data_IF_466285133569
#
_entry.id   IF_466285133569
#
_cell.length_a   1.000
_cell.length_b   1.000
_cell.length_c   1.000
_cell.angle_alpha   90.00
_cell.angle_beta   90.00
_cell.angle_gamma   90.00
#
_symmetry.space_group_name_H-M   'P 1'
#
loop_
_entity.id
_entity.type
_entity.pdbx_description
1 polymer ?
#
# COMPACT_ATOMS: atom_id res chain seq x y z
N UNK A 1 26.18 9.17 21.00
CA UNK A 1 25.17 9.48 19.95
C UNK A 1 23.63 8.85 20.30
N UNK A 2 22.59 8.86 20.82
CA UNK A 2 21.89 8.24 21.09
C UNK A 2 20.78 7.99 19.61
N UNK A 3 21.14 6.91 19.41
CA UNK A 3 20.60 6.74 18.05
C UNK A 3 18.81 6.50 18.20
N UNK A 4 17.85 7.25 17.83
CA UNK A 4 16.92 7.47 18.04
C UNK A 4 16.47 6.32 17.35
N UNK A 5 15.73 5.93 18.50
CA UNK A 5 14.78 4.67 17.83
C UNK A 5 13.79 4.90 16.85
N UNK A 6 13.14 4.29 16.06
CA UNK A 6 12.31 4.96 14.91
C UNK A 6 11.13 4.35 15.86
N UNK A 7 10.10 5.23 15.81
CA UNK A 7 8.68 5.45 16.21
C UNK A 7 8.04 4.36 15.24
N UNK A 8 8.19 3.48 14.18
CA UNK A 8 7.48 2.94 13.63
C UNK A 8 8.40 1.51 13.50
N UNK A 9 7.84 0.51 13.49
CA UNK A 9 8.69 -0.69 13.12
C UNK A 9 7.68 -1.16 12.06
N UNK A 10 8.25 -1.37 10.45
CA UNK A 10 7.50 -1.42 9.09
C UNK A 10 8.12 -2.15 8.14
N UNK A 11 7.64 -3.38 7.58
CA UNK A 11 8.04 -3.57 6.62
C UNK A 11 6.69 -4.18 5.10
N UNK A 12 7.65 -4.24 3.99
CA UNK A 12 6.61 -4.17 2.81
C UNK A 12 7.34 -5.17 1.78
N UNK A 13 6.68 -6.50 1.91
CA UNK A 13 6.83 -7.24 0.66
C UNK A 13 5.76 -7.44 -0.59
N UNK A 14 6.45 -7.78 -1.60
CA UNK A 14 5.08 -8.77 -2.61
C UNK A 14 5.64 -10.13 -3.18
N UNK A 15 5.01 -10.48 -3.76
CA UNK A 15 5.03 -11.83 -4.12
C UNK A 15 4.07 -12.44 -5.26
N UNK A 16 4.86 -12.98 -6.20
CA UNK A 16 3.81 -13.49 -7.68
C UNK A 16 3.02 -14.51 -7.02
N UNK A 17 1.34 -14.67 -7.88
CA UNK A 17 0.85 -15.55 -7.43
C UNK A 17 0.78 -16.48 -8.54
N UNK A 18 0.32 -17.34 -7.91
CA UNK A 18 0.67 -19.12 -8.41
C UNK A 18 -0.33 -19.04 -10.10
N UNK A 19 -1.57 -18.19 -10.35
CA UNK A 19 -1.81 -18.40 -11.47
C UNK A 19 -0.63 -17.58 -12.83
N UNK A 20 -0.03 -16.05 -11.81
CA UNK A 20 1.33 -15.78 -12.61
C UNK A 20 2.36 -16.66 -12.80
N UNK A 21 2.28 -17.58 -12.39
CA UNK A 21 3.52 -17.96 -11.89
C UNK A 21 3.57 -19.67 -12.76
N UNK A 22 2.32 -20.36 -12.98
CA UNK A 22 1.84 -21.15 -14.03
C UNK A 22 1.76 -20.49 -15.65
N UNK A 23 1.48 -19.54 -15.38
CA UNK A 23 1.50 -18.92 -17.30
C UNK A 23 2.20 -18.48 -17.28
N UNK A 24 3.92 -18.12 -16.56
CA UNK A 24 5.10 -17.60 -16.99
C UNK A 24 5.16 -15.83 -16.63
N UNK A 25 4.56 -15.35 -16.31
CA UNK A 25 3.79 -13.91 -16.11
C UNK A 25 4.66 -13.63 -14.83
N UNK A 26 5.93 -12.49 -14.69
CA UNK A 26 6.16 -12.10 -14.00
C UNK A 26 4.87 -11.47 -12.89
N UNK A 27 5.57 -11.31 -11.63
CA UNK A 27 4.83 -10.40 -11.04
C UNK A 27 4.66 -9.23 -11.14
N UNK A 28 3.28 -8.66 -11.13
CA UNK A 28 2.61 -7.35 -12.05
C UNK A 28 2.59 -6.06 -9.87
N UNK A 29 2.26 -7.15 -8.82
CA UNK A 29 2.53 -6.40 -7.73
C UNK A 29 4.06 -5.36 -7.41
N UNK A 30 3.67 -4.61 -6.65
CA UNK A 30 4.64 -3.78 -6.74
C UNK A 30 4.61 -2.92 -5.24
N UNK A 31 5.61 -2.63 -4.24
CA UNK A 31 5.41 -1.60 -3.51
C UNK A 31 6.42 -1.51 -2.50
N UNK A 32 6.72 -0.41 -1.87
CA UNK A 32 8.05 0.34 -1.22
C UNK A 32 7.34 1.24 0.22
N UNK A 33 8.47 1.25 0.66
CA UNK A 33 8.30 2.17 1.84
C UNK A 33 9.55 2.97 1.87
N UNK A 34 9.57 4.53 2.99
CA UNK A 34 10.34 4.87 3.27
C UNK A 34 9.83 5.61 4.69
N UNK A 35 11.02 6.26 5.75
CA UNK A 35 10.88 6.24 6.96
C UNK A 35 12.09 7.35 7.03
N UNK A 36 12.28 8.60 6.26
CA UNK A 36 13.15 9.38 6.34
C UNK A 36 13.55 10.33 7.34
N UNK A 37 12.66 10.17 8.44
CA UNK A 37 13.33 10.81 10.23
C UNK A 37 12.63 9.87 10.75
N UNK A 38 12.87 9.08 10.91
CA UNK A 38 12.07 7.73 11.86
C UNK A 38 10.70 8.10 12.88
N UNK A 39 10.09 8.76 12.60
CA UNK A 39 8.80 8.84 12.84
C UNK A 39 7.60 9.30 12.09
N UNK A 40 7.91 9.76 10.57
CA UNK A 40 7.29 9.65 9.80
C UNK A 40 7.11 8.55 8.63
N UNK A 41 6.19 7.72 8.19
CA UNK A 41 6.14 6.78 7.41
C UNK A 41 5.47 6.82 5.80
N UNK A 42 5.87 6.76 4.70
CA UNK A 42 5.93 7.22 3.36
C UNK A 42 5.38 5.94 2.87
N UNK A 43 4.30 4.96 2.46
CA UNK A 43 4.08 3.89 1.53
C UNK A 43 3.27 3.62 0.69
N UNK A 44 4.13 2.96 -0.75
CA UNK A 44 3.34 2.95 -2.00
C UNK A 44 3.17 1.85 -2.19
N UNK A 45 1.41 1.32 -2.76
CA UNK A 45 1.99 -0.32 -3.46
C UNK A 45 1.06 0.06 -5.07
N UNK A 46 1.30 -0.78 -5.76
CA UNK A 46 0.66 -1.00 -7.11
C UNK A 46 0.17 -2.42 -7.18
N UNK A 47 -0.64 -2.70 -7.86
CA UNK A 47 -1.09 -4.02 -8.65
C UNK A 47 -1.32 -3.37 -9.94
N UNK A 48 -0.36 -4.52 -10.95
CA UNK A 48 -0.45 -4.01 -11.98
C UNK A 48 -1.47 -4.99 -12.78
N UNK A 49 -2.25 -3.94 -13.88
CA UNK A 49 -3.47 -4.80 -14.55
C UNK A 49 -3.30 -5.82 -15.65
N UNK A 50 -3.82 -6.78 -14.86
CA UNK A 50 -3.93 -8.36 -15.42
C UNK A 50 -3.56 -7.97 -17.44
N UNK A 51 -4.41 -7.14 -17.84
CA UNK A 51 -4.75 -6.83 -19.37
C UNK A 51 -3.91 -6.02 -20.13
N UNK A 52 -3.22 -5.57 -19.05
CA UNK A 52 -2.47 -4.53 -20.08
C UNK A 52 -0.49 -5.29 -20.06
N UNK A 53 0.14 -5.14 -21.30
CA UNK A 53 0.87 -6.38 -21.02
C UNK A 53 2.29 -5.34 -20.63
N UNK A 54 2.02 -4.10 -20.04
CA UNK A 54 3.30 -3.78 -19.29
C UNK A 54 3.15 -3.21 -17.97
N UNK A 55 1.76 -4.06 -17.69
CA UNK A 55 1.47 -3.22 -16.11
C UNK A 55 2.68 -3.46 -15.34
N UNK A 56 3.66 -4.65 -15.21
CA UNK A 56 4.63 -4.66 -14.25
C UNK A 56 5.27 -3.18 -14.14
N UNK A 57 5.51 -2.82 -15.42
CA UNK A 57 6.88 -1.76 -15.53
C UNK A 57 5.92 -0.24 -15.15
N UNK A 58 4.74 -0.29 -15.06
CA UNK A 58 3.42 0.64 -14.47
C UNK A 58 3.50 0.85 -13.26
N UNK A 59 3.31 -0.50 -12.72
CA UNK A 59 3.42 -0.50 -10.85
C UNK A 59 4.60 0.15 -10.35
N UNK A 60 5.33 -0.44 -11.09
CA UNK A 60 6.98 0.24 -10.49
C UNK A 60 7.24 1.59 -10.61
N UNK A 61 6.96 2.25 -12.09
CA UNK A 61 7.02 3.74 -11.61
C UNK A 61 5.95 4.06 -11.91
N UNK A 62 4.83 3.73 -11.27
CA UNK A 62 3.76 4.66 -10.25
C UNK A 62 4.64 4.45 -8.87
N UNK A 63 4.82 3.63 -8.60
CA UNK A 63 5.30 3.33 -6.72
C UNK A 63 6.59 4.35 -6.15
N UNK A 64 7.53 4.27 -7.11
CA UNK A 64 8.73 5.38 -7.35
C UNK A 64 8.55 6.21 -7.64
N UNK A 65 7.77 6.66 -8.58
CA UNK A 65 7.70 8.00 -8.53
C UNK A 65 6.99 8.65 -7.30
N UNK A 66 5.99 8.28 -6.84
CA UNK A 66 5.18 8.51 -5.42
C UNK A 66 6.11 8.76 -4.51
N UNK A 67 6.78 7.57 -3.86
CA UNK A 67 7.73 7.81 -2.93
C UNK A 67 8.92 9.07 -3.30
N UNK A 68 9.29 9.48 -4.56
CA UNK A 68 9.96 10.31 -4.76
C UNK A 68 9.48 11.58 -5.00
N UNK A 69 8.20 11.49 -5.50
CA UNK A 69 7.44 13.08 -5.35
C UNK A 69 7.14 13.26 -3.81
N UNK A 70 6.63 12.44 -2.73
CA UNK A 70 6.96 12.41 -1.78
C UNK A 70 7.80 12.67 -0.70
N UNK A 71 9.05 12.34 -0.63
CA UNK A 71 10.42 12.78 -0.21
C UNK A 71 10.61 13.81 -0.38
N UNK A 72 10.42 14.28 -1.83
CA UNK A 72 10.74 15.76 -1.97
C UNK A 72 10.31 16.63 -1.18
N UNK A 73 8.22 16.46 -1.34
CA UNK A 73 7.53 17.54 -0.86
C UNK A 73 8.17 17.37 0.55
N UNK A 74 8.65 16.27 1.84
CA UNK A 74 8.89 16.34 2.98
C UNK A 74 10.48 16.87 3.04
N UNK A 75 10.97 17.40 2.10
CA UNK A 75 11.96 17.65 1.74
C UNK A 75 12.58 19.54 2.07
N UNK A 76 10.99 20.16 1.75
CA UNK A 76 10.50 21.03 1.11
C UNK A 76 9.81 22.15 2.74
N UNK A 77 8.72 20.83 2.92
CA UNK A 77 7.11 21.41 3.42
C UNK A 77 8.04 20.55 5.23
N UNK A 78 7.19 21.11 6.71
CA UNK A 78 6.86 19.77 7.43
C UNK A 78 5.63 19.89 7.48
N UNK A 79 5.22 18.44 7.07
CA UNK A 79 3.85 17.18 7.25
C UNK A 79 3.21 17.35 8.92
N UNK A 80 2.67 18.16 9.70
CA UNK A 80 2.58 18.04 10.90
C UNK A 80 1.03 17.42 11.28
N UNK A 81 0.11 17.48 10.68
CA UNK A 81 -1.06 17.44 10.48
C UNK A 81 -1.63 16.62 10.05
N UNK A 82 -3.48 16.20 9.37
CA UNK A 82 -4.01 15.47 8.79
C UNK A 82 -4.42 16.54 7.51
N UNK A 83 -4.21 17.63 7.31
CA UNK A 83 -4.44 18.72 6.71
C UNK A 83 -3.06 18.47 5.85
N UNK A 84 -1.82 18.90 5.88
CA UNK A 84 -0.76 18.71 5.89
C UNK A 84 -0.75 17.10 4.57
N UNK A 85 -0.81 16.44 5.15
CA UNK A 85 -0.89 14.99 4.85
C UNK A 85 -2.14 14.55 3.52
N UNK A 86 -3.05 15.18 3.51
CA UNK A 86 -4.10 15.59 3.02
C UNK A 86 -3.54 15.93 1.73
N UNK A 87 -2.87 16.98 1.94
CA UNK A 87 -2.09 17.93 0.44
C UNK A 87 -1.17 17.02 -0.03
N UNK A 88 -0.43 16.62 0.75
CA UNK A 88 1.09 15.87 0.52
C UNK A 88 0.70 14.56 -0.65
N UNK A 89 -0.59 13.78 -0.50
CA UNK A 89 -1.14 12.76 -1.13
C UNK A 89 -2.12 13.40 -2.65
N UNK A 90 -2.70 14.44 -2.04
CA UNK A 90 -3.30 15.09 -3.46
C UNK A 90 -2.53 15.21 -4.34
N UNK A 91 -1.22 16.14 -4.06
CA UNK A 91 -0.12 16.31 -5.05
C UNK A 91 0.77 15.27 -5.71
N UNK A 92 0.90 14.09 -4.94
CA UNK A 92 1.80 12.80 -5.36
C UNK A 92 1.15 12.06 -6.47
N UNK A 93 -0.14 12.36 -6.98
CA UNK A 93 -0.88 11.59 -7.67
C UNK A 93 -0.59 12.06 -9.17
N UNK A 94 -1.02 13.54 -9.46
CA UNK A 94 -0.06 14.42 -10.70
C UNK A 94 1.23 13.74 -11.28
N UNK A 95 2.04 14.25 -10.04
CA UNK A 95 3.58 13.55 -10.40
C UNK A 95 3.55 12.64 -10.75
N UNK A 96 2.97 11.26 -10.44
CA UNK A 96 2.56 9.56 -10.69
C UNK A 96 2.19 9.68 -12.36
N UNK A 97 0.98 10.12 -12.38
CA UNK A 97 0.66 10.43 -14.08
C UNK A 97 1.89 10.70 -14.66
N UNK A 98 2.37 11.94 -14.84
CA UNK A 98 3.25 12.36 -15.60
C UNK A 98 4.77 11.45 -15.71
N UNK A 99 4.91 10.43 -14.19
CA UNK A 99 6.06 9.78 -14.59
C UNK A 99 5.77 8.73 -15.83
N UNK A 100 4.23 8.10 -15.44
CA UNK A 100 4.16 7.69 -15.94
C UNK A 100 3.75 7.24 -18.31
N UNK A 101 3.46 8.92 -18.07
CA UNK A 101 3.08 9.02 -19.16
C UNK A 101 4.41 8.82 -20.34
N UNK A 102 5.89 9.54 -19.24
CA UNK A 102 7.51 9.85 -19.39
C UNK A 102 7.78 8.08 -20.18
N UNK A 103 7.36 7.69 -19.32
CA UNK A 103 7.90 6.31 -19.36
C UNK A 103 7.51 5.34 -20.09
N UNK A 104 5.90 5.60 -20.81
CA UNK A 104 5.22 5.60 -22.37
C UNK A 104 5.83 5.54 -23.01
N UNK A 105 6.04 6.71 -23.22
CA UNK A 105 7.11 7.78 -24.26
C UNK A 105 8.89 7.09 -24.67
N UNK A 106 9.12 6.87 -23.92
CA UNK A 106 10.23 6.64 -23.50
C UNK A 106 11.02 5.03 -24.01
N UNK A 107 9.98 4.27 -23.75
CA UNK A 107 9.51 2.76 -23.98
C UNK A 107 8.62 2.62 -25.38
N UNK A 108 7.74 3.52 -25.82
CA UNK A 108 7.31 4.11 -27.66
C UNK A 108 6.73 2.83 -26.78
N UNK A 109 5.16 2.72 -25.80
CA UNK A 109 4.70 2.55 -25.82
C UNK A 109 3.26 3.36 -25.04
N UNK A 110 1.78 2.93 -25.49
CA UNK A 110 0.62 3.73 -25.00
C UNK A 110 0.55 3.58 -23.21
N UNK A 111 0.03 4.55 -23.04
CA UNK A 111 0.00 5.00 -21.36
C UNK A 111 -0.88 3.69 -20.75
N UNK A 112 -1.85 3.22 -21.58
CA UNK A 112 -2.22 2.16 -21.30
C UNK A 112 -2.17 0.76 -20.76
N UNK A 113 -1.08 0.55 -21.85
CA UNK A 113 -0.02 -0.28 -21.41
C UNK A 113 0.56 -0.70 -19.88
N UNK A 114 0.74 0.74 -19.25
CA UNK A 114 1.38 0.55 -18.10
C UNK A 114 0.31 0.70 -16.95
N UNK A 115 -0.74 0.20 -17.35
CA UNK A 115 -2.02 0.45 -16.45
C UNK A 115 -1.73 -0.07 -15.33
N UNK A 116 -2.22 0.22 -13.81
CA UNK A 116 -1.99 -0.18 -12.91
C UNK A 116 -3.16 0.58 -11.23
N UNK A 117 -2.93 0.11 -10.29
CA UNK A 117 -3.55 0.62 -8.84
C UNK A 117 -2.34 1.09 -8.84
N UNK A 118 -3.13 2.38 -7.42
CA UNK A 118 -2.09 2.72 -6.86
C UNK A 118 -2.65 3.69 -5.26
N UNK A 119 -1.98 2.85 -4.27
CA UNK A 119 -2.09 3.34 -2.98
C UNK A 119 -1.01 3.73 -2.20
N UNK A 120 -1.24 5.16 -2.08
CA UNK A 120 0.02 5.71 -0.90
C UNK A 120 -0.66 6.13 0.47
N UNK A 121 0.44 5.71 0.95
CA UNK A 121 -0.06 6.12 2.62
C UNK A 121 1.03 6.90 2.95
N UNK A 122 0.50 7.91 3.96
CA UNK A 122 1.63 8.64 4.76
C UNK A 122 1.05 8.92 6.26
N UNK A 123 1.67 8.60 7.62
CA UNK A 123 1.81 7.77 8.50
C UNK A 123 2.60 9.01 9.52
N UNK A 124 2.14 9.55 10.52
CA UNK A 124 3.03 10.92 11.30
C UNK A 124 2.36 10.13 12.41
N UNK A 125 2.95 10.73 14.14
CA UNK A 125 2.75 10.31 15.08
C UNK A 125 1.32 9.93 15.34
N UNK A 126 0.43 11.66 14.86
CA UNK A 126 -0.79 11.72 15.66
C UNK A 126 -1.84 11.62 14.25
N UNK A 127 -1.35 11.03 13.52
CA UNK A 127 -2.18 10.94 11.80
C UNK A 127 -2.56 10.20 11.20
N UNK A 128 -3.14 9.42 10.13
CA UNK A 128 -2.57 9.11 9.20
C UNK A 128 -3.79 9.49 8.01
N UNK A 129 -2.89 9.40 6.51
CA UNK A 129 -4.12 9.73 5.73
C UNK A 129 -3.63 8.51 4.28
N UNK A 130 -4.48 8.28 3.65
CA UNK A 130 -3.75 7.53 2.58
C UNK A 130 -4.82 7.48 1.24
N UNK A 131 -4.29 8.07 0.19
CA UNK A 131 -4.86 8.15 -1.49
C UNK A 131 -5.13 6.78 -2.02
N UNK A 132 -5.99 6.64 -2.94
CA UNK A 132 -5.75 5.60 -3.76
C UNK A 132 -6.74 5.56 -5.08
N UNK A 133 -6.16 5.08 -5.96
CA UNK A 133 -6.93 4.85 -6.79
C UNK A 133 -6.88 3.03 -7.52
N UNK A 134 -7.96 2.37 -7.40
CA UNK A 134 -7.66 0.75 -7.55
C UNK A 134 -8.79 0.37 -5.73
N UNK A 135 -8.37 -0.97 -6.15
CA UNK A 135 -9.09 -1.82 -5.73
C UNK A 135 -8.10 -2.75 -4.15
N UNK A 136 -6.99 -2.23 -4.10
CA UNK A 136 -6.34 -2.18 -2.83
C UNK A 136 -7.31 -1.96 -1.53
N UNK A 137 -6.78 -2.32 -0.63
CA UNK A 137 -6.93 -1.45 0.75
C UNK A 137 -5.94 -1.17 1.98
N UNK A 138 -6.41 -0.57 2.84
CA UNK A 138 -5.85 0.27 4.30
C UNK A 138 -6.51 -0.25 5.03
N UNK A 139 -5.95 -0.81 6.48
CA UNK A 139 -6.40 -1.35 7.42
C UNK A 139 -5.97 -0.62 8.49
N UNK A 140 -6.01 -0.08 9.51
CA UNK A 140 -5.62 0.61 10.49
C UNK A 140 -6.20 0.20 12.33
N UNK A 141 -5.91 -0.05 12.82
CA UNK A 141 -5.48 -0.01 14.49
C UNK A 141 -5.35 1.30 15.45
N UNK A 142 -6.52 1.90 16.33
CA UNK A 142 -5.91 3.02 17.46
C UNK A 142 -5.98 2.32 18.66
N UNK A 143 -5.45 2.67 19.52
CA UNK A 143 -5.62 2.28 20.79
C UNK A 143 -5.40 0.75 20.63
N UNK A 144 -6.40 0.61 21.69
CA UNK A 144 -6.63 -0.90 22.17
C UNK A 144 -8.63 -1.16 21.32
N UNK A 145 -8.92 -0.71 20.05
CA UNK A 145 -9.93 -0.48 19.39
C UNK A 145 -9.69 -1.88 18.67
N UNK A 146 -10.84 -2.10 17.77
CA UNK A 146 -11.37 -2.87 16.09
C UNK A 146 -10.09 -2.41 14.96
N UNK A 147 -9.91 -3.68 14.66
CA UNK A 147 -9.36 -2.68 12.93
C UNK A 147 -10.57 -2.06 12.27
N UNK A 148 -10.19 -1.39 11.74
CA UNK A 148 -11.07 -0.30 10.72
C UNK A 148 -10.18 -0.29 9.94
N UNK A 149 -10.96 -0.50 8.81
CA UNK A 149 -11.15 -0.04 7.15
C UNK A 149 -10.79 1.86 7.20
N UNK A 150 -9.25 2.24 6.65
CA UNK A 150 -9.33 3.36 6.06
C UNK A 150 -9.37 3.72 4.89
N UNK A 151 -9.03 2.69 4.11
CA UNK A 151 -9.49 2.90 3.05
C UNK A 151 -10.19 1.03 2.35
N UNK A 152 -11.47 0.89 2.05
CA UNK A 152 -11.89 0.12 1.31
C UNK A 152 -11.40 -0.18 -0.16
N UNK A 153 -11.78 -1.54 -0.30
CA UNK A 153 -11.46 -1.79 -2.20
C UNK A 153 -12.51 -1.12 -2.89
N UNK A 154 -12.27 -0.29 -4.00
CA UNK A 154 -12.81 -0.02 -5.03
C UNK A 154 -14.33 -0.85 -5.42
N UNK A 155 -15.67 -1.03 -5.37
CA UNK A 155 -15.92 -2.01 -6.06
C UNK A 155 -16.87 -1.41 -7.37
N UNK A 156 -16.53 -0.31 -7.86
CA UNK A 156 -17.49 0.30 -8.91
C UNK A 156 -18.42 0.53 -8.97
N UNK A 157 -19.26 1.24 -10.13
CA UNK A 157 -19.94 1.45 -10.49
C UNK A 157 -20.59 0.33 -10.83
N UNK A 158 -19.83 -0.88 -11.47
CA UNK A 158 -20.07 -2.49 -12.06
C UNK A 158 -19.22 -3.04 -11.34
N UNK A 159 -19.51 -4.30 -10.39
CA UNK A 159 -18.94 -5.14 -9.36
C UNK A 159 -17.47 -6.06 -10.06
N UNK A 160 -17.03 -5.65 -11.43
CA UNK A 160 -15.63 -6.04 -11.67
C UNK A 160 -15.01 -4.90 -12.28
N UNK A 161 -15.31 -3.49 -12.01
CA UNK A 161 -14.45 -2.66 -12.95
C UNK A 161 -13.76 -1.72 -12.06
N UNK A 162 -12.60 -2.57 -12.10
CA UNK A 162 -11.24 -1.67 -11.29
C UNK A 162 -10.76 -0.38 -12.09
N UNK A 163 -10.14 0.95 -11.38
CA UNK A 163 -9.92 1.91 -11.72
C UNK A 163 -8.82 2.07 -12.08
N UNK A 164 -7.48 2.38 -12.98
CA UNK A 164 -6.32 2.60 -13.09
C UNK A 164 -5.67 4.18 -13.27
N UNK A 165 -4.60 3.89 -12.38
CA UNK A 165 -4.20 5.46 -12.48
C UNK A 165 -3.66 5.98 -14.29
N UNK A 166 -3.93 5.16 -14.85
CA UNK A 166 -3.46 5.49 -15.95
C UNK A 166 -4.81 5.51 -17.12
N UNK A 167 -6.06 6.07 -16.47
CA UNK A 167 -7.42 6.52 -16.72
C UNK A 167 -7.58 7.97 -17.29
N UNK A 168 -8.14 8.20 -18.61
CA UNK A 168 -8.78 9.33 -18.39
C UNK A 168 -9.20 10.03 -17.25
N UNK A 169 -9.94 9.59 -16.78
CA UNK A 169 -10.86 10.05 -15.44
C UNK A 169 -10.35 9.75 -14.09
N UNK A 170 -8.83 9.36 -14.37
CA UNK A 170 -8.21 8.71 -12.84
C UNK A 170 -8.12 9.55 -11.77
N UNK A 171 -8.53 11.32 -12.10
CA UNK A 171 -8.13 12.02 -11.11
C UNK A 171 -9.18 12.31 -10.16
N UNK A 172 -10.73 12.19 -10.96
CA UNK A 172 -12.18 11.94 -10.68
C UNK A 172 -12.33 10.94 -10.02
N UNK A 173 -11.34 9.55 -9.80
CA UNK A 173 -11.95 8.72 -8.94
C UNK A 173 -10.58 8.46 -7.56
N UNK A 174 -9.86 9.45 -7.75
CA UNK A 174 -8.82 9.59 -6.78
C UNK A 174 -9.95 9.58 -4.76
N UNK A 175 -9.40 8.43 -4.33
CA UNK A 175 -10.19 8.56 -3.10
C UNK A 175 -8.96 8.94 -1.25
N UNK A 176 -9.52 9.52 -1.02
CA UNK A 176 -8.97 10.24 0.24
C UNK A 176 -9.19 9.53 1.47
N UNK A 177 -8.17 8.98 2.72
CA UNK A 177 -9.15 9.05 3.74
C UNK A 177 -8.22 9.35 4.61
N UNK A 178 -8.15 10.07 5.42
CA UNK A 178 -7.57 10.37 6.98
C UNK A 178 -8.17 10.31 8.25
N UNK A 179 -7.20 10.03 9.25
CA UNK A 179 -7.84 10.47 10.59
C UNK A 179 -6.84 10.97 11.38
N UNK A 180 -7.47 11.60 12.51
CA UNK A 180 -6.28 12.22 13.28
C UNK A 180 -6.96 11.41 14.57
N UNK A 181 -5.46 10.54 14.46
CA UNK A 181 -5.64 9.63 15.70
C UNK A 181 -4.27 8.86 15.75
N UNK A 182 -3.96 8.77 17.27
CA UNK A 182 -2.39 7.86 16.99
C UNK A 182 -2.98 6.26 16.83
N UNK A 183 -2.67 6.02 15.59
CA UNK A 183 -2.35 4.47 14.79
C UNK A 183 -1.55 3.61 15.95
N UNK A 184 -1.80 2.38 16.04
CA UNK A 184 -0.80 1.39 16.78
C UNK A 184 -0.63 0.43 15.34
N UNK A 185 -1.30 -0.05 14.91
CA UNK A 185 -1.24 -0.91 13.92
C UNK A 185 -1.48 -0.40 12.42
N UNK A 186 -0.91 -1.06 11.22
CA UNK A 186 -1.16 -0.04 9.86
C UNK A 186 -0.97 -1.65 9.14
N UNK A 187 -1.67 -1.80 8.35
CA UNK A 187 -1.80 -3.01 7.20
C UNK A 187 -2.51 -2.75 5.92
N UNK A 188 -1.58 -2.57 4.75
CA UNK A 188 -2.34 -2.14 3.41
C UNK A 188 -1.82 -3.49 2.64
N UNK A 189 -2.65 -3.68 1.42
CA UNK A 189 -2.32 -4.71 0.65
C UNK A 189 -3.19 -4.64 -0.74
N UNK A 190 -2.37 -5.40 -1.31
CA UNK A 190 -3.20 -5.50 -2.82
C UNK A 190 -4.57 -6.27 -3.05
N UNK A 191 -5.31 -6.04 -4.25
CA UNK A 191 -6.41 -7.10 -3.90
C UNK A 191 -6.65 -8.40 -3.78
N UNK A 192 -5.05 -9.21 -4.43
CA UNK A 192 -5.36 -10.16 -3.79
C UNK A 192 -5.16 -10.91 -2.57
N UNK A 193 -4.93 -10.14 -1.36
CA UNK A 193 -5.61 -10.78 -0.34
C UNK A 193 -6.68 -10.29 0.36
N UNK A 194 -7.73 -9.79 -0.47
CA UNK A 194 -8.89 -9.53 -0.19
C UNK A 194 -9.80 -10.43 0.72
N UNK A 195 -9.60 -11.43 0.18
CA UNK A 195 -10.35 -12.53 0.38
C UNK A 195 -10.61 -13.28 1.40
N UNK A 196 -9.09 -13.22 1.76
CA UNK A 196 -8.38 -14.20 3.46
C UNK A 196 -8.30 -13.20 3.79
N UNK A 197 -8.79 -11.53 3.86
CA UNK A 197 -8.33 -10.63 5.01
C UNK A 197 -9.56 -9.97 5.22
N UNK A 198 -10.33 -9.69 4.46
CA UNK A 198 -11.52 -8.61 4.45
C UNK A 198 -13.07 -10.15 4.40
N UNK A 199 -14.53 -9.67 5.27
CA UNK A 199 -15.34 -9.80 4.99
C UNK A 199 -15.62 -9.60 3.85
N UNK A 200 -16.27 -10.35 2.83
CA UNK A 200 -17.03 -10.19 1.24
C UNK A 200 -18.45 -9.55 1.60
N UNK A 201 -19.10 -9.23 2.66
CA UNK A 201 -20.29 -9.28 2.81
C UNK A 201 -20.67 -7.58 3.62
N UNK A 202 -19.64 -7.36 4.73
CA UNK A 202 -19.56 -6.25 5.43
C UNK A 202 -18.64 -5.57 5.00
N UNK A 203 -17.53 -5.99 4.28
CA UNK A 203 -16.63 -4.94 3.83
C UNK A 203 -15.74 -4.71 5.10
N UNK A 204 -15.24 -5.19 5.90
CA UNK A 204 -14.99 -5.19 8.11
C UNK A 204 -13.69 -5.91 7.04
N UNK A 205 -12.67 -5.63 8.56
CA UNK A 205 -11.40 -6.28 8.68
C UNK A 205 -11.54 -7.68 9.52
N UNK A 206 -10.81 -9.01 8.74
CA UNK A 206 -10.90 -10.29 9.77
C UNK A 206 -10.04 -9.92 10.70
N UNK A 207 -10.53 -9.87 11.92
CA UNK A 207 -9.94 -9.65 13.14
C UNK A 207 -9.06 -10.65 13.19
N UNK A 208 -9.01 -11.93 12.71
CA UNK A 208 -8.26 -13.27 13.16
C UNK A 208 -7.36 -13.33 12.03
N UNK A 209 -7.58 -12.30 10.62
CA UNK A 209 -6.10 -12.17 10.03
C UNK A 209 -4.89 -11.42 10.58
N UNK A 210 -5.56 -9.88 11.21
CA UNK A 210 -4.54 -8.79 11.17
C UNK A 210 -4.03 -9.06 12.69
N UNK A 211 -4.79 -9.67 13.80
CA UNK A 211 -4.85 -9.65 14.75
C UNK A 211 -3.24 -10.48 14.99
N UNK A 212 -2.96 -11.77 14.43
CA UNK A 212 -1.38 -12.32 14.52
C UNK A 212 -0.20 -11.10 14.04
N UNK A 213 -0.53 -10.27 12.52
CA UNK A 213 0.34 -9.52 12.19
C UNK A 213 0.80 -8.62 12.95
N UNK A 214 -0.52 -7.80 13.50
CA UNK A 214 -0.29 -6.86 14.76
C UNK A 214 0.50 -7.14 16.10
N UNK A 215 0.25 -8.25 16.62
CA UNK A 215 0.84 -8.92 17.95
C UNK A 215 2.55 -9.26 17.25
N UNK A 216 2.87 -9.78 15.84
CA UNK A 216 4.29 -9.99 15.83
C UNK A 216 5.05 -8.85 15.23
N UNK A 217 4.39 -7.67 14.46
CA UNK A 217 4.81 -6.12 14.60
C UNK A 217 5.29 -5.75 15.78
N UNK A 218 4.38 -5.72 16.94
CA UNK A 218 4.70 -5.09 18.06
C UNK A 218 6.14 -6.08 18.78
N UNK A 219 5.56 -7.24 18.92
CA UNK A 219 6.95 -8.27 20.03
C UNK A 219 8.47 -8.44 19.09
N UNK A 220 8.12 -7.92 17.74
CA UNK A 220 9.40 -7.88 16.50
C UNK A 220 10.17 -6.71 16.76
N UNK A 221 11.89 -7.30 16.91
CA UNK A 221 12.66 -6.66 17.19
C UNK A 221 12.89 -5.02 16.15
N UNK A 222 12.66 -5.55 15.01
CA UNK A 222 12.66 -4.02 14.34
C UNK A 222 12.03 -4.45 12.91
N UNK A 223 12.13 -3.57 12.00
CA UNK A 223 11.48 -3.73 10.88
C UNK A 223 12.47 -5.04 9.61
N UNK A 224 13.61 -5.51 10.15
CA UNK A 224 14.29 -6.82 9.36
C UNK A 224 13.02 -8.29 9.68
N UNK A 225 12.91 -8.17 10.92
CA UNK A 225 12.06 -9.29 11.65
C UNK A 225 11.05 -9.34 11.11
N UNK A 226 10.15 -8.38 10.78
CA UNK A 226 8.64 -7.94 10.42
C UNK A 226 9.02 -8.24 8.73
N UNK A 227 9.87 -8.16 8.35
CA UNK A 227 10.04 -8.43 6.55
C UNK A 227 10.20 -9.61 6.37
N UNK A 228 11.12 -10.21 7.24
CA UNK A 228 11.01 -11.78 6.89
C UNK A 228 9.94 -12.95 7.11
N UNK A 229 9.07 -12.21 8.73
CA UNK A 229 7.90 -12.53 9.06
C UNK A 229 6.76 -12.30 7.62
N UNK A 230 6.74 -11.04 6.81
CA UNK A 230 5.96 -11.27 5.52
C UNK A 230 6.40 -12.07 4.99
N UNK A 231 7.80 -12.49 4.20
CA UNK A 231 8.05 -12.85 3.79
C UNK A 231 7.63 -14.44 3.60
N UNK A 232 7.80 -14.92 4.49
CA UNK A 232 7.34 -16.16 5.05
C UNK A 232 5.83 -16.68 4.74
N UNK A 233 4.80 -15.84 5.54
CA UNK A 233 3.82 -15.48 5.20
C UNK A 233 3.38 -15.49 3.75
N UNK A 234 3.42 -14.99 3.08
CA UNK A 234 3.30 -14.80 1.51
C UNK A 234 4.27 -16.07 1.04
N UNK A 235 4.76 -16.56 1.38
CA UNK A 235 5.54 -17.97 0.86
C UNK A 235 4.55 -19.24 1.16
N UNK A 236 4.23 -19.60 2.33
CA UNK A 236 2.95 -20.24 2.86
C UNK A 236 2.51 -20.71 2.27
N UNK A 237 2.17 -22.23 1.99
CA UNK A 237 1.84 -23.26 1.30
C UNK A 237 -0.16 -22.88 2.07
N UNK A 238 -0.20 -22.60 3.08
CA UNK A 238 -1.55 -22.06 3.52
C UNK A 238 -2.19 -20.81 3.04
N UNK A 239 -1.26 -19.73 2.58
CA UNK A 239 -1.76 -18.64 1.91
C UNK A 239 -1.43 -18.90 0.13
N UNK A 240 -0.92 -19.79 -0.41
CA UNK A 240 -1.07 -20.04 -1.51
C UNK A 240 -2.38 -21.37 -2.16
N UNK A 241 -2.66 -22.48 -0.91
CA UNK A 241 -4.18 -22.98 -1.35
C UNK A 241 -5.65 -21.89 -1.53
N UNK A 242 -5.19 -20.65 -0.56
CA UNK A 242 -6.48 -19.74 -0.67
C UNK A 242 -6.20 -18.38 -1.58
N UNK A 243 -5.36 -18.24 -1.88
CA UNK A 243 -4.69 -16.66 -2.83
C UNK A 243 -3.89 -17.69 -4.14
N UNK A 244 -4.40 -16.87 -5.69
CA UNK A 244 -3.82 -17.53 -6.39
C UNK A 244 -3.18 -16.06 -7.59
N UNK A 245 -3.58 -15.17 -7.05
CA UNK A 245 -3.27 -13.68 -7.99
C UNK A 245 -2.03 -13.42 -7.25
N UNK A 246 -1.03 -11.93 -7.86
CA UNK A 246 -0.34 -11.93 -7.10
C UNK A 246 -0.83 -10.77 -5.94
N UNK A 247 0.42 -10.47 -4.71
CA UNK A 247 -0.15 -10.05 -3.56
C UNK A 247 1.41 -8.96 -2.98
N UNK A 248 0.70 -7.89 -2.61
CA UNK A 248 1.89 -6.39 -1.63
C UNK A 248 1.14 -6.47 -0.56
N UNK A 249 1.79 -6.10 0.64
CA UNK A 249 1.88 -6.42 1.58
C UNK A 249 2.38 -5.68 2.74
N UNK A 250 2.27 -4.59 3.27
CA UNK A 250 2.34 -3.67 4.07
C UNK A 250 2.13 -4.08 5.52
N UNK A 251 2.80 -3.83 6.42
CA UNK A 251 2.35 -4.74 7.87
C UNK A 251 3.82 -3.06 8.31
N UNK A 252 2.76 -2.70 9.40
CA UNK A 252 3.68 -1.76 10.08
C UNK A 252 3.16 -1.87 11.82
N UNK A 253 3.60 -1.38 12.80
CA UNK A 253 3.39 -1.47 14.20
C UNK A 253 4.47 -0.42 14.88
N UNK A 254 3.87 0.45 15.84
CA UNK A 254 4.24 1.79 16.57
C UNK A 254 5.12 0.74 17.86
N UNK A 255 6.31 1.71 17.64
CA UNK A 255 7.34 0.71 18.48
C UNK A 255 7.14 1.35 19.93
N UNK A 256 7.16 0.23 21.06
CA UNK A 256 7.10 0.46 22.49
C UNK A 256 5.84 0.78 22.93
N UNK A 257 5.04 0.29 22.29
CA UNK A 257 3.50 -0.51 22.71
C UNK A 257 3.44 -1.98 22.74
N UNK A 258 2.46 -2.24 23.57
CA UNK A 258 2.14 -3.46 24.17
C UNK A 258 0.42 -3.75 23.84
N UNK A 259 0.52 -5.05 22.80
CA UNK A 259 -1.32 -4.81 22.57
C UNK A 259 -1.80 -5.85 23.25
#
# INVERSE_FOLDING_TARGET
MNAHRPLWKAALDYRQGQSHRRAGIPCQDYGRLLMPDGETLIAAIADGAGSAPHSRLGARVAVEAALSEAKRRLELERFRDAGDLSKLLGEVFPAVRTALADAANDNSLALGDLACTLTVIALTPGSVAAAQIGDGFVVARSGRGSYEMLIAPDRGEHANETSFVTDPDAEARLRLAVWEKEVQFLSAATDGLATVSLDQRLGQPHTNFFRPMDQFAHMSDGAGEIHDGIREFLASDRLAARVDDDVALLVCGRAGYSV
#
